data_IF_127234211930
#
_entry.id   IF_127234211930
#
_cell.length_a   1.000
_cell.length_b   1.000
_cell.length_c   1.000
_cell.angle_alpha   90.00
_cell.angle_beta   90.00
_cell.angle_gamma   90.00
#
_symmetry.space_group_name_H-M   'P 1'
#
loop_
_entity.id
_entity.type
_entity.pdbx_description
1 polymer ?
#
# COMPACT_ATOMS: atom_id res chain seq x y z
N UNK A 1 49.49 -47.84 9.05
CA UNK A 1 48.74 -47.42 10.20
C UNK A 1 47.39 -48.37 9.72
N UNK A 2 46.79 -48.83 10.72
CA UNK A 2 46.28 -50.24 10.58
C UNK A 2 44.51 -49.36 10.10
N UNK A 3 43.97 -50.23 9.34
CA UNK A 3 42.83 -50.17 8.70
C UNK A 3 41.75 -49.29 9.96
N UNK A 4 42.12 -50.34 10.93
CA UNK A 4 40.96 -50.04 12.32
C UNK A 4 41.53 -48.73 12.97
N UNK A 5 42.64 -48.33 13.09
CA UNK A 5 42.56 -47.20 13.50
C UNK A 5 41.98 -45.73 13.09
N UNK A 6 42.30 -46.11 11.40
CA UNK A 6 41.44 -44.88 10.59
C UNK A 6 40.02 -44.92 10.79
N UNK A 7 39.30 -46.38 10.82
CA UNK A 7 37.80 -46.34 10.90
C UNK A 7 37.36 -45.56 11.78
N UNK A 8 38.17 -46.08 13.32
CA UNK A 8 37.81 -45.29 14.95
C UNK A 8 37.69 -43.38 15.00
N UNK A 9 38.95 -43.18 13.76
CA UNK A 9 39.39 -41.88 14.11
C UNK A 9 37.79 -40.97 13.24
N UNK A 10 37.08 -41.94 12.02
CA UNK A 10 35.95 -41.12 11.14
C UNK A 10 34.63 -41.45 11.88
N UNK A 11 34.63 -42.66 13.06
CA UNK A 11 33.39 -42.67 13.34
C UNK A 11 32.97 -42.03 15.09
N UNK A 12 34.67 -41.47 15.30
CA UNK A 12 34.34 -40.69 16.71
C UNK A 12 33.91 -39.20 15.84
N UNK A 13 34.14 -38.73 14.91
CA UNK A 13 34.19 -37.24 14.27
C UNK A 13 32.53 -36.95 13.54
N UNK A 14 31.75 -38.26 13.62
CA UNK A 14 30.49 -38.31 13.54
C UNK A 14 29.27 -38.34 14.99
N UNK A 15 30.01 -38.60 15.91
CA UNK A 15 29.16 -38.28 17.33
C UNK A 15 29.42 -37.06 18.08
N UNK A 16 29.85 -35.75 17.15
CA UNK A 16 29.30 -34.93 18.46
C UNK A 16 28.24 -34.42 17.92
N UNK A 17 27.23 -34.24 19.53
CA UNK A 17 25.71 -33.56 19.05
C UNK A 17 26.35 -31.81 18.64
N UNK A 18 26.18 -31.79 17.29
CA UNK A 18 25.67 -30.00 16.90
C UNK A 18 24.29 -29.73 18.46
N UNK A 19 25.52 -29.18 19.18
CA UNK A 19 24.90 -28.64 19.91
C UNK A 19 23.94 -27.20 19.18
N UNK A 20 22.75 -27.00 18.29
CA UNK A 20 21.89 -26.37 18.04
C UNK A 20 21.74 -25.18 18.83
N UNK A 21 22.56 -24.69 19.85
CA UNK A 21 21.57 -23.49 20.27
C UNK A 21 20.86 -22.87 19.65
N UNK A 22 19.21 -23.01 19.22
CA UNK A 22 18.21 -22.00 19.20
C UNK A 22 18.66 -21.10 20.45
N UNK A 23 18.97 -19.93 20.34
CA UNK A 23 19.02 -19.13 20.81
C UNK A 23 17.69 -18.63 21.04
N UNK A 24 16.64 -18.79 21.31
CA UNK A 24 15.38 -18.36 21.58
C UNK A 24 15.54 -16.89 21.25
N UNK A 25 15.08 -16.51 20.28
CA UNK A 25 15.09 -14.66 19.77
C UNK A 25 14.98 -14.52 21.49
N UNK A 26 15.76 -13.41 22.15
CA UNK A 26 15.13 -12.60 23.42
C UNK A 26 14.09 -11.45 22.62
N UNK A 27 12.90 -11.97 22.41
CA UNK A 27 11.86 -11.04 22.17
C UNK A 27 11.90 -10.91 23.94
N UNK A 28 12.50 -10.26 24.29
CA UNK A 28 12.55 -8.70 24.85
C UNK A 28 11.37 -8.09 24.81
N UNK A 29 10.14 -8.72 25.58
CA UNK A 29 8.82 -8.08 25.79
C UNK A 29 8.71 -6.56 25.58
N UNK A 30 8.93 -6.42 24.42
CA UNK A 30 8.74 -5.00 24.51
C UNK A 30 7.10 -4.17 24.43
N UNK A 31 6.64 -4.24 25.11
CA UNK A 31 5.74 -3.95 26.02
C UNK A 31 5.17 -2.65 24.81
N UNK A 32 3.79 -3.08 23.87
CA UNK A 32 3.22 -1.81 23.15
C UNK A 32 2.80 -1.15 24.32
N UNK A 33 3.27 0.24 24.67
CA UNK A 33 2.51 1.23 25.65
C UNK A 33 2.13 1.95 24.82
N UNK A 34 0.87 2.62 25.71
CA UNK A 34 0.40 4.43 24.74
C UNK A 34 1.59 5.16 24.04
N UNK A 35 2.54 5.80 25.19
CA UNK A 35 3.85 6.34 24.59
C UNK A 35 4.61 6.03 23.83
N UNK A 36 4.71 4.87 23.77
CA UNK A 36 5.67 4.32 22.30
C UNK A 36 4.86 4.63 21.10
N UNK A 37 3.39 4.40 21.00
CA UNK A 37 2.72 4.46 20.43
C UNK A 37 2.43 6.14 19.51
N UNK A 38 2.50 6.97 21.08
CA UNK A 38 1.78 8.47 20.60
C UNK A 38 3.12 9.08 19.97
N UNK A 39 4.62 8.19 20.23
CA UNK A 39 5.84 9.04 19.97
C UNK A 39 6.14 8.49 18.70
N UNK A 40 5.27 7.21 17.68
CA UNK A 40 5.51 7.25 16.15
C UNK A 40 4.82 8.18 15.82
N UNK A 41 3.42 8.44 15.93
CA UNK A 41 2.55 8.80 15.46
C UNK A 41 2.63 10.51 15.18
N UNK A 42 3.53 11.24 16.41
CA UNK A 42 3.75 12.44 16.66
C UNK A 42 5.02 12.63 15.28
N UNK A 43 6.08 11.74 15.50
CA UNK A 43 6.80 12.22 14.17
C UNK A 43 6.08 11.61 12.91
N UNK A 44 5.51 10.60 12.57
CA UNK A 44 4.94 10.14 11.50
C UNK A 44 4.23 11.50 11.12
N UNK A 45 3.34 12.71 11.94
CA UNK A 45 2.30 13.35 11.42
C UNK A 45 3.23 14.64 11.92
N UNK A 46 4.43 14.63 12.28
CA UNK A 46 5.33 16.20 12.06
C UNK A 46 5.31 16.79 10.58
N UNK A 47 5.49 18.31 11.48
CA UNK A 47 5.68 19.11 10.01
C UNK A 47 7.12 18.91 9.20
N UNK A 48 8.26 18.13 9.70
CA UNK A 48 9.12 17.58 9.16
C UNK A 48 9.31 16.72 7.88
N UNK A 49 8.33 16.52 8.32
CA UNK A 49 7.71 15.04 6.75
C UNK A 49 7.07 15.71 5.72
N UNK A 50 6.01 17.02 6.15
CA UNK A 50 5.92 18.05 5.26
C UNK A 50 3.98 17.42 4.78
N UNK A 51 4.12 15.95 5.34
CA UNK A 51 3.06 15.25 4.20
C UNK A 51 3.67 14.03 4.16
N UNK A 52 3.16 12.75 3.04
CA UNK A 52 3.50 11.57 3.50
C UNK A 52 3.26 10.82 1.48
N UNK A 53 2.60 11.90 0.79
CA UNK A 53 2.06 11.58 -0.44
C UNK A 53 3.06 10.57 -1.06
N UNK A 54 2.99 9.44 -1.85
CA UNK A 54 3.27 9.02 -2.68
C UNK A 54 4.35 9.66 -3.69
N UNK A 55 5.74 9.15 -3.52
CA UNK A 55 6.69 9.67 -4.10
C UNK A 55 7.41 10.73 -4.02
N UNK A 56 6.78 11.89 -2.44
CA UNK A 56 7.44 13.16 -2.24
C UNK A 56 8.72 12.43 -0.98
N UNK A 57 9.54 14.10 -0.95
CA UNK A 57 10.82 13.46 -0.05
C UNK A 57 9.43 13.44 1.38
N UNK A 58 8.64 13.60 2.03
CA UNK A 58 8.18 13.11 3.00
C UNK A 58 7.75 11.46 3.19
N UNK A 59 7.45 11.32 2.50
CA UNK A 59 7.42 9.36 2.24
C UNK A 59 8.47 8.98 2.12
N UNK A 60 9.52 9.55 1.56
CA UNK A 60 10.90 8.65 1.72
C UNK A 60 11.55 8.78 2.74
N UNK A 61 11.17 9.80 3.42
CA UNK A 61 11.97 10.11 5.30
C UNK A 61 10.64 9.02 6.34
N UNK A 62 9.46 9.15 5.78
CA UNK A 62 9.09 8.20 6.68
C UNK A 62 9.09 6.75 6.44
N UNK A 63 9.88 6.42 5.61
CA UNK A 63 10.25 4.70 4.75
C UNK A 63 11.22 4.36 5.60
N UNK A 64 12.48 6.18 5.76
CA UNK A 64 13.24 5.48 6.05
C UNK A 64 13.07 5.34 7.81
N UNK A 65 12.73 6.13 8.36
CA UNK A 65 12.07 6.12 9.74
C UNK A 65 11.54 4.63 10.09
N UNK A 66 10.56 3.70 9.75
CA UNK A 66 9.93 2.68 9.17
C UNK A 66 11.07 1.73 8.99
N UNK A 67 11.60 2.08 8.45
CA UNK A 67 13.44 0.64 8.11
C UNK A 67 14.00 0.81 9.54
N UNK A 68 14.53 1.67 10.29
CA UNK A 68 15.36 2.18 11.28
C UNK A 68 14.17 1.21 12.66
N UNK A 69 12.95 1.17 12.65
CA UNK A 69 12.16 0.93 13.53
C UNK A 69 12.03 -1.04 12.90
N UNK A 70 12.28 -0.79 11.98
CA UNK A 70 12.04 -2.56 11.76
C UNK A 70 13.54 -2.99 12.07
N UNK A 71 14.41 -2.26 11.59
CA UNK A 71 16.02 -2.47 12.44
C UNK A 71 15.87 -2.84 14.07
N UNK A 72 15.57 -1.75 14.80
CA UNK A 72 15.91 -1.77 15.76
C UNK A 72 14.64 -3.05 16.64
N UNK A 73 14.05 -3.66 15.92
CA UNK A 73 13.19 -4.59 16.31
C UNK A 73 14.04 -5.90 15.75
N UNK A 74 15.27 -6.35 15.09
CA UNK A 74 15.70 -7.58 14.45
C UNK A 74 14.98 -7.87 13.60
N UNK A 75 14.12 -7.05 12.62
CA UNK A 75 13.47 -7.69 11.79
C UNK A 75 14.87 -8.01 10.48
N UNK A 76 14.60 -8.91 9.41
CA UNK A 76 15.66 -9.43 8.35
C UNK A 76 14.91 -8.60 7.43
N UNK A 77 15.89 -7.79 6.37
CA UNK A 77 15.25 -7.04 5.22
C UNK A 77 15.15 -8.02 3.92
N UNK A 78 14.05 -7.94 3.38
CA UNK A 78 13.43 -8.73 2.69
C UNK A 78 13.11 -7.86 1.36
N UNK A 79 13.29 -6.71 1.58
CA UNK A 79 13.34 -6.14 -0.21
C UNK A 79 14.39 -6.06 -1.17
N UNK A 80 14.30 -5.08 -1.29
CA UNK A 80 15.33 -5.17 -3.18
C UNK A 80 16.66 -4.79 -2.45
N UNK A 81 17.58 -5.73 -3.06
CA UNK A 81 19.03 -5.56 -2.80
C UNK A 81 19.28 -6.26 -1.22
N UNK A 82 18.05 -6.85 -0.68
CA UNK A 82 18.71 -7.06 0.97
C UNK A 82 18.26 -6.25 1.59
N UNK A 83 17.32 -4.88 1.15
CA UNK A 83 17.20 -3.70 1.90
C UNK A 83 15.60 -3.77 2.51
N UNK A 84 15.19 -2.83 3.31
CA UNK A 84 13.90 -2.71 3.89
C UNK A 84 12.68 -2.43 2.57
N UNK A 85 13.42 -1.87 1.70
CA UNK A 85 12.51 -0.83 0.87
C UNK A 85 12.25 -1.86 -0.32
N UNK A 86 11.04 -1.53 -1.09
CA UNK A 86 10.72 -2.48 -2.37
C UNK A 86 10.33 -1.49 -3.59
N UNK A 87 10.78 -1.50 -4.52
CA UNK A 87 10.85 -0.39 -5.54
C UNK A 87 9.73 -0.81 -6.35
N UNK A 88 8.46 0.02 -6.63
CA UNK A 88 7.70 -0.30 -7.58
C UNK A 88 6.72 0.73 -8.69
N UNK A 89 6.63 1.17 -9.31
CA UNK A 89 6.10 1.49 -10.74
C UNK A 89 4.80 2.12 -9.99
N UNK A 90 4.58 3.37 -10.11
CA UNK A 90 2.91 3.96 -9.90
C UNK A 90 2.67 5.36 -10.57
N UNK A 91 1.22 5.75 -11.16
CA UNK A 91 1.30 6.97 -11.38
C UNK A 91 1.16 8.02 -10.37
N UNK A 92 2.31 8.44 -10.69
CA UNK A 92 2.47 9.98 -9.44
C UNK A 92 1.11 10.78 -9.27
N UNK A 93 0.02 11.13 -10.69
CA UNK A 93 -0.54 12.09 -10.84
C UNK A 93 -0.98 11.53 -12.05
N UNK A 94 -2.16 12.05 -12.07
CA UNK A 94 -3.32 12.31 -13.63
C UNK A 94 -3.35 13.54 -13.74
N UNK A 95 -3.47 14.45 -15.25
CA UNK A 95 -3.38 15.02 -15.68
C UNK A 95 -4.67 15.76 -16.33
N UNK A 96 -5.84 16.35 -15.92
CA UNK A 96 -6.81 16.37 -16.78
C UNK A 96 -6.26 17.03 -18.20
N UNK A 97 -6.95 16.18 -19.46
CA UNK A 97 -7.04 16.55 -20.67
C UNK A 97 -7.17 18.22 -21.08
N UNK A 98 -6.75 18.31 -21.97
CA UNK A 98 -6.79 19.69 -22.69
C UNK A 98 -8.58 19.66 -23.17
N UNK A 99 -9.21 18.78 -23.25
CA UNK A 99 -10.78 18.52 -23.61
C UNK A 99 -11.90 18.03 -22.73
N UNK A 100 -11.54 19.04 -21.59
CA UNK A 100 -12.73 18.08 -20.59
C UNK A 100 -13.74 19.10 -20.60
N UNK A 101 -15.11 18.31 -21.42
CA UNK A 101 -16.30 19.05 -21.43
C UNK A 101 -17.63 18.25 -20.65
N UNK A 102 -17.97 18.83 -20.25
CA UNK A 102 -19.64 18.24 -19.93
C UNK A 102 -20.61 19.06 -19.86
N UNK A 103 -21.70 18.73 -20.57
CA UNK A 103 -22.75 20.44 -20.92
C UNK A 103 -23.63 19.17 -20.54
N UNK A 104 -25.10 19.57 -20.08
CA UNK A 104 -26.42 18.92 -19.94
C UNK A 104 -27.63 19.70 -20.53
N UNK A 105 -28.63 19.26 -21.30
CA UNK A 105 -29.27 19.43 -22.18
C UNK A 105 -31.03 19.33 -20.94
N UNK A 106 -31.90 20.64 -20.86
CA UNK A 106 -33.20 20.02 -20.70
C UNK A 106 -34.09 20.86 -21.88
N UNK A 107 -35.03 20.11 -22.02
CA UNK A 107 -35.44 20.60 -23.42
C UNK A 107 -35.02 20.65 -24.72
N UNK A 108 -34.55 21.75 -24.86
CA UNK A 108 -34.22 22.58 -25.86
C UNK A 108 -32.77 23.11 -25.45
N UNK A 109 -32.95 23.76 -24.14
CA UNK A 109 -31.86 24.55 -23.20
C UNK A 109 -30.72 23.41 -23.31
N UNK A 110 -29.32 24.20 -23.53
CA UNK A 110 -28.32 23.65 -23.25
C UNK A 110 -27.37 24.51 -22.13
N UNK A 111 -26.68 23.58 -20.95
CA UNK A 111 -25.85 24.24 -20.50
C UNK A 111 -24.90 23.59 -20.20
N UNK A 112 -23.57 24.64 -20.58
CA UNK A 112 -21.92 23.75 -20.38
C UNK A 112 -21.73 23.99 -18.87
N UNK A 113 -20.85 22.83 -18.60
CA UNK A 113 -20.82 22.64 -16.96
C UNK A 113 -19.28 23.50 -16.86
N UNK A 114 -18.93 23.80 -15.92
CA UNK A 114 -17.29 24.61 -15.43
C UNK A 114 -16.45 23.80 -15.10
N UNK A 115 -15.41 22.77 -15.81
CA UNK A 115 -14.46 22.27 -15.41
C UNK A 115 -13.77 23.11 -14.14
N UNK A 116 -13.72 22.23 -12.84
CA UNK A 116 -13.14 22.48 -11.59
C UNK A 116 -14.01 23.43 -10.46
N UNK A 117 -15.30 23.71 -11.52
CA UNK A 117 -16.24 24.58 -10.46
C UNK A 117 -17.35 23.71 -10.47
N UNK A 118 -18.57 23.47 -11.60
CA UNK A 118 -19.79 22.73 -11.77
C UNK A 118 -19.30 21.36 -11.55
N UNK A 119 -17.78 20.37 -12.27
CA UNK A 119 -17.80 19.45 -12.57
C UNK A 119 -16.31 19.17 -12.62
N UNK A 120 -15.35 17.58 -11.89
CA UNK A 120 -14.35 17.32 -11.68
C UNK A 120 -14.04 16.38 -12.52
N UNK A 121 -13.35 15.53 -13.22
CA UNK A 121 -13.43 14.32 -14.38
C UNK A 121 -12.58 13.42 -12.69
N UNK A 122 -12.59 12.62 -12.34
CA UNK A 122 -12.15 11.38 -11.51
C UNK A 122 -10.95 10.62 -11.92
N UNK A 123 -10.09 10.43 -10.91
CA UNK A 123 -8.44 10.55 -11.99
C UNK A 123 -8.48 8.75 -12.76
N UNK A 124 -9.54 8.15 -11.87
CA UNK A 124 -9.08 6.75 -12.42
C UNK A 124 -10.78 6.51 -13.69
N UNK A 125 -10.53 7.53 -14.29
CA UNK A 125 -11.62 7.67 -15.58
C UNK A 125 -11.19 7.65 -16.84
N UNK A 126 -11.55 6.59 -17.78
CA UNK A 126 -11.04 6.69 -19.08
C UNK A 126 -11.27 7.57 -19.74
N UNK A 127 -10.22 8.57 -21.03
CA UNK A 127 -10.60 9.25 -22.32
C UNK A 127 -11.49 9.05 -23.02
N UNK A 128 -12.77 10.14 -23.34
CA UNK A 128 -13.50 9.23 -24.45
C UNK A 128 -14.80 10.47 -24.51
N UNK A 129 -15.54 10.36 -25.41
CA UNK A 129 -16.74 11.04 -25.63
C UNK A 129 -17.85 10.20 -25.43
N UNK A 130 -18.78 10.68 -24.70
CA UNK A 130 -19.70 9.66 -24.26
C UNK A 130 -21.47 10.89 -24.25
N UNK A 131 -22.94 10.35 -24.67
CA UNK A 131 -23.90 11.41 -25.06
C UNK A 131 -24.67 10.09 -24.76
N UNK A 132 -26.03 10.26 -23.69
CA UNK A 132 -26.90 9.74 -23.38
C UNK A 132 -27.44 10.70 -22.23
N UNK A 133 -28.42 9.85 -22.23
CA UNK A 133 -30.04 10.16 -21.10
C UNK A 133 -29.05 10.17 -19.65
N UNK A 134 -29.55 11.42 -18.62
CA UNK A 134 -28.87 10.99 -17.53
C UNK A 134 -30.23 10.26 -16.33
N UNK A 135 -29.34 9.14 -15.91
CA UNK A 135 -31.55 8.45 -15.21
C UNK A 135 -30.24 8.74 -13.53
N UNK A 136 -30.89 8.81 -12.25
CA UNK A 136 -30.34 8.45 -10.73
C UNK A 136 -30.41 7.28 -10.54
N UNK A 137 -28.96 6.62 -10.79
CA UNK A 137 -28.84 5.72 -10.27
C UNK A 137 -28.32 5.40 -8.91
N UNK A 138 -29.31 6.22 -7.50
CA UNK A 138 -28.96 5.55 -6.02
C UNK A 138 -27.12 6.26 -5.48
N UNK A 139 -26.78 4.85 -5.17
CA UNK A 139 -25.16 4.54 -5.03
C UNK A 139 -24.51 3.73 -5.53
N UNK A 140 -25.16 3.32 -6.70
CA UNK A 140 -24.72 2.80 -7.62
C UNK A 140 -24.20 1.54 -7.03
N UNK A 141 -25.25 0.59 -6.53
CA UNK A 141 -24.55 -0.53 -5.48
C UNK A 141 -25.22 -1.49 -6.45
N UNK A 142 -24.93 -2.82 -7.17
CA UNK A 142 -25.66 -4.20 -7.35
C UNK A 142 -25.14 -5.22 -6.03
N UNK A 143 -25.63 -5.39 -4.91
CA UNK A 143 -25.81 -6.72 -4.24
C UNK A 143 -26.80 -7.54 -4.04
N UNK A 144 -26.78 -8.66 -5.37
CA UNK A 144 -27.56 -9.23 -5.21
C UNK A 144 -27.97 -10.87 -4.05
N UNK A 145 -26.81 -10.63 -3.02
CA UNK A 145 -26.77 -11.52 -2.46
C UNK A 145 -27.46 -10.79 -1.04
N UNK A 146 -27.70 -9.86 -0.78
CA UNK A 146 -28.13 -9.12 0.02
C UNK A 146 -29.84 -8.59 -0.54
N UNK A 147 -30.07 -8.70 -1.67
CA UNK A 147 -31.65 -8.29 -2.38
C UNK A 147 -31.60 -6.90 -2.24
N UNK A 148 -30.41 -6.59 -2.63
CA UNK A 148 -30.26 -4.91 -3.10
C UNK A 148 -29.69 -4.60 -4.30
N UNK A 149 -30.71 -3.89 -4.95
CA UNK A 149 -29.84 -3.23 -6.41
C UNK A 149 -30.65 -1.86 -7.13
N UNK A 150 -29.18 -1.02 -6.68
CA UNK A 150 -30.06 0.64 -7.34
C UNK A 150 -29.96 0.60 -8.64
N UNK A 151 -29.76 -0.13 -9.45
CA UNK A 151 -30.17 0.18 -11.37
C UNK A 151 -31.15 -0.76 -11.85
N UNK A 152 -32.25 -1.61 -10.48
CA UNK A 152 -33.46 -2.39 -10.76
C UNK A 152 -34.68 -1.22 -11.08
N UNK A 153 -34.71 -1.35 -12.05
CA UNK A 153 -36.06 -0.63 -12.95
C UNK A 153 -35.25 0.60 -13.50
N UNK A 154 -33.98 0.79 -13.93
CA UNK A 154 -33.48 1.41 -14.52
C UNK A 154 -33.63 0.74 -15.92
N UNK A 155 -34.31 0.95 -16.98
CA UNK A 155 -33.73 0.58 -18.67
C UNK A 155 -33.50 1.92 -19.02
N UNK A 156 -32.88 1.61 -20.14
CA UNK A 156 -31.79 3.14 -20.50
C UNK A 156 -31.71 2.75 -22.13
#
# INVERSE_FOLDING_TARGET
MSRKLVLYFITVLLMSPANFVFSKPDCENVQITPESIISHIRYLASDELKGRMSGTLGADKAAEYISLQFKKAGLKPLGDSRSYFQKFSFTKGIKLGGQNKLEFAIDKSKTELGLGKDFYPLSFSSSGDVNGEVVFAGYGISAPELNYDDYKGIYV
#
